data_IF_771606500883
#
_entry.id   IF_771606500883
#
_cell.length_a   1.000
_cell.length_b   1.000
_cell.length_c   1.000
_cell.angle_alpha   90.00
_cell.angle_beta   90.00
_cell.angle_gamma   90.00
#
_symmetry.space_group_name_H-M   'P 1'
#
loop_
_entity.id
_entity.type
_entity.pdbx_description
1 polymer ?
#
# COMPACT_ATOMS: atom_id res chain seq x y z
N UNK A 1 -4.86 -6.31 15.42
CA UNK A 1 -3.55 -6.25 15.27
C UNK A 1 -2.43 -7.00 14.78
N UNK A 2 -2.23 -6.65 12.95
CA UNK A 2 -0.48 -7.31 12.87
C UNK A 2 0.17 -5.74 12.88
N UNK A 3 1.79 -6.54 13.24
CA UNK A 3 2.53 -5.67 12.61
C UNK A 3 3.77 -6.49 11.59
N UNK A 4 4.09 -5.86 10.88
CA UNK A 4 5.64 -6.35 10.10
C UNK A 4 6.94 -5.78 10.62
N UNK A 5 7.82 -6.09 11.05
CA UNK A 5 9.27 -6.03 11.23
C UNK A 5 9.84 -6.91 10.47
N UNK A 6 10.87 -6.76 9.60
CA UNK A 6 11.52 -7.48 8.77
C UNK A 6 11.62 -8.75 8.51
N UNK A 7 10.35 -9.03 8.01
CA UNK A 7 9.58 -10.32 7.69
C UNK A 7 8.95 -11.06 9.03
N UNK A 8 8.75 -10.28 9.93
CA UNK A 8 8.33 -11.10 11.39
C UNK A 8 6.83 -10.69 11.59
N UNK A 9 5.94 -11.34 11.39
CA UNK A 9 4.59 -10.50 11.67
C UNK A 9 3.86 -11.19 13.26
N UNK A 10 3.67 -9.89 14.11
CA UNK A 10 2.92 -10.24 15.57
C UNK A 10 1.50 -10.04 15.14
N UNK A 11 0.70 -11.12 15.56
CA UNK A 11 -1.00 -10.62 15.53
C UNK A 11 -1.51 -10.92 16.48
N UNK A 12 -1.97 -10.01 17.00
CA UNK A 12 -2.85 -9.86 18.31
C UNK A 12 -4.17 -10.82 18.33
N UNK A 13 -4.60 -10.95 17.29
CA UNK A 13 -6.09 -11.81 17.73
C UNK A 13 -6.19 -13.42 16.51
N UNK A 14 -6.77 -13.87 17.60
CA UNK A 14 -6.98 -15.37 17.54
C UNK A 14 -7.30 -15.59 15.71
N UNK A 15 -7.29 -16.92 14.89
CA UNK A 15 -7.45 -17.12 13.57
C UNK A 15 -8.74 -16.94 13.42
N UNK A 16 -9.86 -17.38 14.22
CA UNK A 16 -10.94 -17.66 13.87
C UNK A 16 -11.78 -15.79 13.78
N UNK A 17 -10.90 -14.99 14.49
CA UNK A 17 -11.47 -13.55 14.13
C UNK A 17 -10.70 -12.87 13.21
N UNK A 18 -10.00 -13.22 12.60
CA UNK A 18 -9.43 -12.76 11.04
C UNK A 18 -10.38 -13.18 9.73
N UNK A 19 -10.38 -11.93 8.80
CA UNK A 19 -10.72 -12.31 7.66
C UNK A 19 -10.36 -13.56 6.61
N UNK A 20 -9.20 -13.57 6.87
CA UNK A 20 -8.86 -14.32 5.89
C UNK A 20 -6.90 -14.04 6.53
N UNK A 21 -6.53 -15.37 7.07
CA UNK A 21 -5.30 -15.09 7.36
C UNK A 21 -4.37 -15.74 6.39
N UNK A 22 -4.37 -16.06 5.03
CA UNK A 22 -3.29 -16.30 3.91
C UNK A 22 -3.03 -15.16 3.68
N UNK A 23 -3.92 -13.72 3.59
CA UNK A 23 -3.81 -11.88 3.33
C UNK A 23 -2.25 -11.75 3.97
N UNK A 24 -1.78 -12.18 5.13
CA UNK A 24 -1.05 -12.36 6.01
C UNK A 24 0.05 -12.83 5.79
N UNK A 25 0.29 -13.47 4.62
CA UNK A 25 1.19 -14.59 4.55
C UNK A 25 1.21 -15.81 5.49
N UNK A 26 0.46 -15.60 6.65
CA UNK A 26 0.26 -16.22 7.59
C UNK A 26 -0.06 -18.04 7.75
N UNK A 27 0.46 -18.93 6.55
CA UNK A 27 -0.55 -20.18 6.70
C UNK A 27 -0.95 -20.76 8.13
N UNK A 28 0.15 -20.89 9.00
CA UNK A 28 0.15 -21.53 10.43
C UNK A 28 0.09 -20.38 11.37
N UNK A 29 -0.76 -20.23 12.22
CA UNK A 29 -0.63 -19.38 13.37
C UNK A 29 -0.12 -19.76 14.18
N UNK A 30 1.18 -19.20 14.87
CA UNK A 30 1.90 -20.33 15.95
C UNK A 30 2.19 -19.22 17.09
N UNK A 31 2.30 -20.01 18.17
CA UNK A 31 1.87 -19.16 19.71
C UNK A 31 2.92 -18.00 19.69
N UNK A 32 4.15 -18.78 19.35
CA UNK A 32 5.45 -17.51 19.64
C UNK A 32 5.10 -16.23 17.89
N UNK A 33 3.85 -16.10 17.65
CA UNK A 33 3.79 -15.14 16.26
C UNK A 33 2.91 -13.85 17.37
N UNK A 34 2.39 -14.90 18.66
CA UNK A 34 1.00 -13.66 19.26
C UNK A 34 1.78 -12.88 19.44
N UNK A 35 1.42 -11.66 19.22
CA UNK A 35 1.57 -9.87 19.73
C UNK A 35 1.11 -9.67 21.33
N UNK A 36 2.48 -9.88 21.87
CA UNK A 36 2.57 -9.20 22.69
C UNK A 36 3.60 -8.13 23.47
N UNK A 37 3.13 -7.20 23.70
CA UNK A 37 3.76 -5.50 23.91
C UNK A 37 5.18 -5.42 24.13
N UNK A 38 5.62 -6.31 25.54
CA UNK A 38 6.77 -7.05 25.80
C UNK A 38 7.77 -7.21 24.82
N UNK A 39 7.30 -8.01 23.54
CA UNK A 39 7.81 -8.58 22.92
C UNK A 39 8.49 -7.54 21.19
N UNK A 40 7.88 -6.40 21.43
CA UNK A 40 8.10 -5.34 20.37
C UNK A 40 8.69 -4.68 20.76
N UNK A 41 9.96 -4.86 20.92
CA UNK A 41 11.50 -4.13 20.86
C UNK A 41 11.94 -3.05 19.85
N UNK A 42 10.96 -3.51 18.89
CA UNK A 42 11.52 -2.43 17.65
C UNK A 42 9.90 -1.58 17.07
N UNK A 43 9.94 -0.85 16.52
CA UNK A 43 8.82 -0.35 15.88
C UNK A 43 8.47 -0.79 14.61
N UNK A 44 7.38 -1.19 14.35
CA UNK A 44 7.56 -1.71 13.18
C UNK A 44 7.30 -1.09 12.01
N UNK A 45 7.48 -1.34 10.73
CA UNK A 45 7.43 -1.22 9.21
C UNK A 45 5.86 -0.27 9.11
N UNK A 46 5.05 -1.46 9.45
CA UNK A 46 3.74 -1.12 9.16
C UNK A 46 3.06 -1.86 10.09
N UNK A 47 1.61 -1.24 10.42
CA UNK A 47 0.79 -1.90 11.34
C UNK A 47 -0.60 -1.79 10.57
N UNK A 48 -1.07 -3.35 10.49
CA UNK A 48 -2.42 -3.64 9.69
C UNK A 48 -3.79 -3.80 11.06
N UNK A 49 -4.92 -3.17 10.84
CA UNK A 49 -5.75 -2.92 11.63
C UNK A 49 -7.10 -3.52 10.85
N UNK A 50 -7.42 -4.61 11.21
CA UNK A 50 -8.85 -4.86 10.50
C UNK A 50 -9.76 -4.01 12.08
N UNK A 51 -10.61 -3.68 11.51
CA UNK A 51 -11.80 -2.88 11.89
C UNK A 51 -13.42 -3.50 11.52
N UNK A 52 -13.73 -3.36 12.69
CA UNK A 52 -15.78 -3.74 12.39
C UNK A 52 -16.34 -2.19 12.48
N UNK A 53 -15.78 -0.90 11.81
CA UNK A 53 -16.35 0.15 11.51
C UNK A 53 -17.34 -0.26 10.24
N UNK A 54 -18.38 0.69 10.07
CA UNK A 54 -19.52 0.26 9.19
C UNK A 54 -18.62 1.22 8.11
N UNK A 55 -18.05 2.43 8.35
CA UNK A 55 -17.12 2.94 7.50
C UNK A 55 -15.88 3.21 7.79
N UNK A 56 -15.17 2.25 6.79
CA UNK A 56 -13.40 2.34 7.41
C UNK A 56 -12.98 3.44 6.73
N UNK A 57 -13.71 4.04 5.75
CA UNK A 57 -12.71 5.24 4.96
C UNK A 57 -13.10 6.65 6.44
N UNK A 58 -14.67 6.53 6.55
CA UNK A 58 -14.25 7.95 7.86
C UNK A 58 -13.70 7.50 8.72
N UNK A 59 -13.29 6.32 9.33
CA UNK A 59 -12.69 6.00 10.79
C UNK A 59 -10.81 6.10 10.33
N UNK A 60 -10.51 5.81 8.84
CA UNK A 60 -9.58 6.22 8.44
C UNK A 60 -8.96 7.31 8.44
N UNK A 61 -10.13 8.54 8.03
CA UNK A 61 -9.64 10.33 8.07
C UNK A 61 -9.95 10.71 9.41
N UNK A 62 -10.54 10.23 10.60
CA UNK A 62 -10.47 10.79 12.25
C UNK A 62 -9.13 10.49 12.11
N UNK A 63 -8.46 8.90 12.02
CA UNK A 63 -7.29 8.62 12.39
C UNK A 63 -6.27 9.49 12.33
N UNK A 64 -6.12 9.96 10.55
CA UNK A 64 -5.23 10.65 10.17
C UNK A 64 -5.33 12.27 10.88
N UNK A 65 -6.60 12.70 11.17
CA UNK A 65 -6.82 13.99 11.62
C UNK A 65 -6.26 13.60 12.80
N UNK A 66 -6.28 12.73 13.44
CA UNK A 66 -5.44 12.52 14.83
C UNK A 66 -4.28 12.54 15.16
N UNK A 67 -3.82 11.51 14.06
CA UNK A 67 -2.02 10.99 14.12
C UNK A 67 -1.37 12.09 12.88
N UNK A 68 -1.73 13.51 12.75
CA UNK A 68 -1.85 13.91 11.05
C UNK A 68 0.25 14.25 11.21
N UNK A 69 0.61 13.73 12.32
CA UNK A 69 2.40 14.44 12.52
C UNK A 69 2.99 13.43 12.41
N UNK A 70 2.42 12.28 12.68
CA UNK A 70 3.41 10.62 12.84
C UNK A 70 3.41 9.46 11.86
N UNK A 71 1.56 9.09 11.90
CA UNK A 71 1.44 8.62 10.52
C UNK A 71 0.66 8.48 9.60
N UNK A 72 0.15 7.87 8.26
CA UNK A 72 -0.49 8.19 7.54
C UNK A 72 -1.39 6.46 7.32
N UNK A 73 -2.74 6.67 7.30
CA UNK A 73 -3.78 5.55 7.73
C UNK A 73 -4.31 4.97 6.60
N UNK A 74 -4.24 4.26 5.85
CA UNK A 74 -4.80 4.08 4.34
C UNK A 74 -5.88 3.20 4.64
N UNK A 75 -6.40 2.71 3.74
CA UNK A 75 -7.54 2.12 3.61
C UNK A 75 -7.00 0.70 2.54
N UNK A 76 -7.01 -0.37 2.59
CA UNK A 76 -7.11 -1.55 1.57
C UNK A 76 -8.35 -1.43 0.75
N UNK A 77 -7.57 -1.64 -0.90
CA UNK A 77 -9.31 -1.63 -1.79
C UNK A 77 -10.26 -3.34 -1.33
N UNK A 78 -11.01 -2.70 -1.94
CA UNK A 78 -12.16 -4.29 -1.77
C UNK A 78 -13.05 -4.05 -1.09
N UNK A 79 -13.19 -5.13 -0.46
CA UNK A 79 -14.44 -5.31 0.51
C UNK A 79 -13.74 -5.54 1.91
N UNK A 80 -12.52 -5.83 2.20
CA UNK A 80 -11.63 -6.02 3.06
C UNK A 80 -11.75 -5.07 4.46
N UNK A 81 -12.03 -4.88 5.44
CA UNK A 81 -12.43 -3.70 6.51
C UNK A 81 -10.84 -4.12 7.03
N UNK A 82 -9.58 -3.59 6.23
CA UNK A 82 -8.29 -3.09 6.78
C UNK A 82 -7.75 -1.67 6.85
N UNK A 83 -6.88 -1.00 7.86
CA UNK A 83 -6.38 0.21 7.87
C UNK A 83 -5.27 -0.46 7.50
N UNK A 84 -4.24 0.38 6.92
CA UNK A 84 -2.83 0.13 6.92
C UNK A 84 -2.45 1.49 7.75
N UNK A 85 -1.67 1.47 8.62
CA UNK A 85 -0.92 2.63 9.52
C UNK A 85 0.95 2.40 9.14
N UNK A 86 1.19 3.69 7.98
CA UNK A 86 2.42 3.57 7.85
C UNK A 86 3.01 4.40 8.84
N UNK A 87 4.64 4.83 8.71
CA UNK A 87 5.20 6.39 9.30
C UNK A 87 4.61 7.53 8.08
N UNK A 88 4.37 8.68 8.48
CA UNK A 88 4.34 9.73 8.16
C UNK A 88 5.28 9.72 6.52
N UNK A 89 5.17 10.09 5.46
CA UNK A 89 5.71 10.40 4.49
C UNK A 89 6.38 9.11 3.92
N UNK A 90 6.16 8.06 4.18
CA UNK A 90 6.86 6.72 3.80
C UNK A 90 5.67 5.98 3.09
N UNK A 91 5.93 6.24 1.69
CA UNK A 91 4.90 5.90 0.65
C UNK A 91 5.81 4.94 -0.37
N UNK A 92 4.91 5.09 -1.80
CA UNK A 92 5.66 4.40 -3.07
C UNK A 92 6.67 5.39 -3.86
N UNK A 93 6.06 6.84 -3.84
CA UNK A 93 7.10 7.52 -4.51
C UNK A 93 8.41 8.27 -3.80
N UNK A 94 8.14 7.95 -2.05
CA UNK A 94 9.57 7.96 -1.14
C UNK A 94 11.02 7.13 -1.33
N UNK A 95 9.63 5.17 -1.93
CA UNK A 95 10.58 4.52 -1.99
C UNK A 95 11.80 4.24 -3.45
N UNK A 96 11.14 4.81 -4.55
CA UNK A 96 11.41 4.96 -6.24
C UNK A 96 12.33 6.36 -5.69
N UNK A 97 12.42 7.71 -4.99
CA UNK A 97 13.16 8.68 -5.09
C UNK A 97 14.23 8.50 -4.78
N UNK A 98 14.39 7.34 -3.33
CA UNK A 98 15.53 6.29 -2.91
C UNK A 98 15.99 5.72 -4.13
N UNK A 99 15.43 4.85 -4.80
CA UNK A 99 16.12 4.29 -5.62
C UNK A 99 16.86 4.90 -6.83
N UNK A 100 16.02 5.74 -7.64
CA UNK A 100 16.40 6.78 -8.21
C UNK A 100 17.84 7.45 -7.72
N UNK A 101 18.20 7.66 -6.49
CA UNK A 101 19.00 8.71 -6.18
C UNK A 101 20.41 7.38 -6.23
N UNK A 102 19.96 6.13 -5.38
CA UNK A 102 21.01 4.93 -5.57
C UNK A 102 21.66 4.39 -6.92
N UNK A 103 20.98 4.70 -8.22
CA UNK A 103 21.07 4.02 -9.66
C UNK A 103 21.25 5.67 -10.04
N UNK A 104 21.81 6.89 -9.30
CA UNK A 104 22.10 7.83 -10.26
C UNK A 104 21.51 7.95 -11.42
N UNK A 105 19.72 8.29 -11.40
CA UNK A 105 18.60 8.18 -12.22
C UNK A 105 17.70 9.63 -12.24
N UNK A 106 17.29 10.42 -12.72
CA UNK A 106 16.41 11.22 -12.67
C UNK A 106 14.69 10.75 -12.85
N UNK A 107 14.02 11.52 -11.99
CA UNK A 107 12.38 11.33 -11.72
C UNK A 107 11.93 10.90 -13.52
N UNK A 108 12.60 12.66 -14.50
CA UNK A 108 11.98 12.05 -16.18
C UNK A 108 12.37 10.42 -16.13
N UNK A 109 13.29 9.81 -15.96
CA UNK A 109 13.68 8.28 -16.95
C UNK A 109 12.59 7.20 -15.85
N UNK A 110 11.91 7.92 -14.85
CA UNK A 110 10.98 6.91 -14.15
C UNK A 110 9.62 6.57 -15.16
N UNK A 111 9.13 5.92 -15.37
CA UNK A 111 7.70 4.88 -15.85
C UNK A 111 6.80 4.59 -14.69
N UNK A 112 5.71 4.98 -14.25
CA UNK A 112 5.06 4.17 -13.42
C UNK A 112 3.34 3.81 -13.92
N UNK A 113 3.19 2.78 -13.18
CA UNK A 113 1.66 2.39 -13.52
C UNK A 113 1.22 2.16 -12.36
N UNK A 114 -0.22 2.52 -11.64
CA UNK A 114 -0.83 2.49 -10.56
C UNK A 114 -2.02 1.88 -11.06
N UNK A 115 -3.25 1.71 -10.21
CA UNK A 115 -4.62 1.27 -10.36
C UNK A 115 -5.26 1.85 -8.73
N UNK A 116 -4.30 1.98 -7.51
CA UNK A 116 -5.61 2.37 -6.87
C UNK A 116 -4.88 3.80 -6.34
N UNK A 117 -5.53 4.11 -5.20
CA UNK A 117 -4.96 5.60 -4.49
C UNK A 117 -3.86 5.40 -3.72
N UNK A 118 -3.24 4.40 -3.12
CA UNK A 118 -2.06 4.49 -2.77
C UNK A 118 -0.91 4.01 -4.11
N UNK A 119 -1.07 4.97 -5.30
CA UNK A 119 -0.33 5.08 -6.06
C UNK A 119 -0.11 6.74 -6.65
N UNK A 120 -0.85 6.86 -5.70
CA UNK A 120 -1.05 8.65 -6.38
C UNK A 120 -0.02 9.06 -6.55
N UNK A 121 0.74 9.35 -4.94
CA UNK A 121 2.55 10.15 -4.81
C UNK A 121 3.31 9.24 -6.28
N UNK A 122 3.09 8.22 -6.45
CA UNK A 122 3.80 7.23 -7.63
C UNK A 122 3.44 7.71 -8.86
N UNK A 123 2.73 7.74 -9.24
CA UNK A 123 2.08 8.40 -10.50
C UNK A 123 2.28 10.01 -10.44
N UNK A 124 2.09 10.93 -9.35
CA UNK A 124 2.36 12.11 -9.62
C UNK A 124 3.81 12.65 -9.69
N UNK A 125 4.76 12.00 -8.96
CA UNK A 125 5.98 12.06 -9.12
C UNK A 125 6.74 11.37 -9.76
N UNK A 126 6.52 10.06 -10.82
CA UNK A 126 7.19 9.49 -12.16
C UNK A 126 7.34 10.79 -13.33
N UNK A 127 8.51 10.36 -14.08
CA UNK A 127 8.81 11.11 -15.34
C UNK A 127 7.39 11.04 -16.38
N UNK A 128 6.79 9.94 -16.15
CA UNK A 128 5.72 9.57 -16.84
C UNK A 128 4.77 8.32 -15.90
N UNK A 129 3.45 8.87 -15.43
CA UNK A 129 2.69 8.19 -14.77
C UNK A 129 1.21 7.53 -15.14
N UNK A 130 1.03 6.55 -15.55
CA UNK A 130 0.05 5.70 -16.20
C UNK A 130 -0.78 4.78 -15.69
N UNK A 131 -2.30 5.63 -15.24
CA UNK A 131 -3.47 4.42 -14.40
C UNK A 131 -3.83 3.44 -15.68
N UNK A 132 -3.92 2.16 -15.31
CA UNK A 132 -4.40 1.02 -15.48
C UNK A 132 -6.28 1.52 -15.85
N UNK A 133 -6.98 0.84 -17.39
CA UNK A 133 -8.26 1.37 -17.33
C UNK A 133 -8.95 0.90 -16.38
N UNK A 134 -8.99 -0.39 -15.25
CA UNK A 134 -9.74 -0.42 -14.54
C UNK A 134 -9.25 0.43 -12.96
N UNK A 135 -8.46 1.62 -13.01
CA UNK A 135 -7.54 1.72 -12.04
C UNK A 135 -8.79 3.19 -10.85
N UNK A 136 -9.14 3.03 -10.08
CA UNK A 136 -10.09 3.89 -8.82
C UNK A 136 -9.71 5.26 -9.88
N UNK A 137 -11.17 5.95 -9.96
CA UNK A 137 -11.40 7.14 -10.08
C UNK A 137 -10.30 8.22 -9.27
N UNK A 138 -10.22 7.99 -8.47
CA UNK A 138 -9.46 9.32 -7.58
C UNK A 138 -7.77 9.14 -7.94
N UNK A 139 -7.90 8.19 -9.00
CA UNK A 139 -5.87 8.06 -9.15
C UNK A 139 -5.95 8.72 -10.06
N UNK A 140 -7.00 9.08 -11.09
CA UNK A 140 -7.19 9.75 -12.37
C UNK A 140 -6.18 10.91 -13.07
N UNK A 141 -6.89 12.26 -11.91
CA UNK A 141 -5.93 13.09 -12.20
C UNK A 141 -4.42 13.39 -11.72
N UNK A 142 -4.25 12.00 -11.46
CA UNK A 142 -2.21 11.95 -10.87
C UNK A 142 -1.67 11.65 -12.17
N UNK A 143 -2.32 11.02 -12.96
CA UNK A 143 -1.84 10.11 -13.91
C UNK A 143 -1.83 10.99 -15.31
N UNK A 144 -0.84 10.89 -15.96
CA UNK A 144 -0.79 11.79 -17.20
C UNK A 144 -1.43 10.80 -18.00
N UNK A 145 -1.89 9.70 -18.53
CA UNK A 145 -2.20 8.86 -19.46
C UNK A 145 -3.71 8.04 -18.61
N UNK A 146 -4.72 7.46 -19.11
CA UNK A 146 -5.55 6.12 -18.53
C UNK A 146 -5.08 5.31 -19.50
N UNK A 147 -4.55 4.02 -19.42
CA UNK A 147 -4.34 3.21 -20.16
C UNK A 147 -5.53 1.67 -20.91
N UNK A 148 -5.38 1.70 -21.70
CA UNK A 148 -6.67 1.06 -22.43
C UNK A 148 -7.07 -0.61 -21.93
N UNK A 149 -6.11 -0.62 -21.34
CA UNK A 149 -6.39 -2.34 -21.01
C UNK A 149 -6.25 -2.39 -19.54
N UNK A 150 -6.68 -3.31 -18.59
CA UNK A 150 -7.03 -3.49 -17.54
C UNK A 150 -5.57 -3.98 -16.81
N UNK A 151 -5.55 -4.45 -15.49
CA UNK A 151 -3.82 -5.21 -15.44
C UNK A 151 -4.41 -6.84 -15.41
N UNK A 152 -5.93 -7.57 -15.68
CA UNK A 152 -6.02 -8.60 -15.83
C UNK A 152 -6.03 -9.26 -17.37
N UNK A 153 -5.96 -8.01 -18.68
CA UNK A 153 -5.64 -8.16 -19.51
C UNK A 153 -4.09 -7.68 -20.04
N UNK A 154 -3.51 -7.95 -19.51
CA UNK A 154 -1.75 -7.60 -19.42
C UNK A 154 -1.56 -5.90 -19.66
N UNK A 155 -2.06 -5.01 -19.19
CA UNK A 155 -2.36 -3.72 -19.72
C UNK A 155 -0.54 -2.85 -19.39
N UNK A 156 0.09 -3.78 -18.56
CA UNK A 156 1.37 -3.03 -18.50
C UNK A 156 2.45 -3.56 -19.65
N UNK A 157 1.93 -5.12 -19.87
CA UNK A 157 3.04 -5.93 -20.62
C UNK A 157 2.64 -4.74 -22.11
N UNK A 158 1.33 -4.96 -22.63
CA UNK A 158 0.82 -4.19 -24.13
C UNK A 158 1.61 -2.65 -23.76
N UNK A 159 1.59 -1.87 -22.77
CA UNK A 159 2.12 -0.63 -22.72
C UNK A 159 3.85 -0.69 -23.02
N UNK A 160 4.69 -1.59 -22.64
CA UNK A 160 5.88 -1.68 -22.44
C UNK A 160 6.57 -1.81 -23.88
N UNK A 161 5.34 -2.61 -24.52
CA UNK A 161 5.69 -3.11 -25.86
C UNK A 161 5.47 -2.62 -26.37
N UNK A 162 4.73 -1.00 -26.47
CA UNK A 162 4.40 0.11 -27.56
C UNK A 162 5.56 1.21 -27.18
N UNK A 163 6.25 1.13 -25.97
CA UNK A 163 6.90 1.94 -25.50
C UNK A 163 8.09 1.68 -26.28
N UNK A 164 9.27 0.19 -26.02
CA UNK A 164 10.19 0.37 -26.43
C UNK A 164 10.13 -1.24 -27.02
N UNK A 165 9.15 -1.41 -27.84
CA UNK A 165 9.37 -2.38 -29.32
C UNK A 165 8.75 -1.79 -30.55
#
# INVERSE_FOLDING_TARGET
IAGEYRKKFYITTPNEEIADPKLFGVENFRPENQFKPERVTKDPNCILLQTRAEDKYALADEMNRFYQHQLAINTWGGPLNILECTPKGVNKAFALEYLLNVMNRDKKDLIAFGDEHNDTEMLAFAGKGYAMKNANPALLPYADEQLPLTNEEDGVAHALQNLFL
#
